data_IF_992623023801
#
_entry.id   IF_992623023801
#
_cell.length_a   1.000
_cell.length_b   1.000
_cell.length_c   1.000
_cell.angle_alpha   90.00
_cell.angle_beta   90.00
_cell.angle_gamma   90.00
#
_symmetry.space_group_name_H-M   'P 1'
#
loop_
_entity.id
_entity.type
_entity.pdbx_description
1 polymer ?
#
# COMPACT_ATOMS: atom_id res chain seq x y z
N UNK A 1 -2.90 8.95 14.75
CA UNK A 1 -1.69 9.09 13.19
C UNK A 1 -2.87 8.94 12.16
N UNK A 2 -2.67 9.77 11.32
CA UNK A 2 -3.35 9.63 10.19
C UNK A 2 -2.69 9.21 8.95
N UNK A 3 -3.53 8.20 8.48
CA UNK A 3 -3.17 7.21 6.86
C UNK A 3 -3.60 7.51 6.43
N UNK A 4 -3.11 7.07 5.00
CA UNK A 4 -3.35 6.75 3.63
C UNK A 4 -3.83 5.17 3.26
N UNK A 5 -4.55 4.88 2.74
CA UNK A 5 -4.30 3.26 2.43
C UNK A 5 -5.20 3.17 0.89
N UNK A 6 -4.30 2.26 0.62
CA UNK A 6 -4.64 1.76 -1.12
C UNK A 6 -4.28 0.88 -0.95
N UNK A 7 -5.49 -0.10 -1.64
CA UNK A 7 -5.39 -1.33 -2.03
C UNK A 7 -5.39 -2.12 -3.94
N UNK A 8 -4.70 -2.92 -4.17
CA UNK A 8 -4.62 -3.78 -5.27
C UNK A 8 -5.26 -5.65 -5.10
N UNK A 9 -6.12 -5.45 -5.60
CA UNK A 9 -6.32 -6.99 -5.65
C UNK A 9 -6.40 -7.27 -7.20
N UNK A 10 -5.94 -8.96 -7.47
CA UNK A 10 -6.01 -9.56 -8.03
C UNK A 10 -7.15 -10.31 -8.80
N UNK A 11 -8.31 -10.23 -9.18
CA UNK A 11 -9.27 -11.15 -9.19
C UNK A 11 -9.96 -12.29 -9.73
N UNK A 12 -8.42 -12.70 -9.91
CA UNK A 12 -8.22 -14.06 -10.49
C UNK A 12 -7.64 -15.46 -9.57
N UNK A 13 -6.87 -14.85 -8.58
CA UNK A 13 -6.40 -15.62 -7.42
C UNK A 13 -6.81 -15.34 -5.96
N UNK A 14 -7.32 -14.07 -5.79
CA UNK A 14 -7.65 -13.71 -4.41
C UNK A 14 -6.50 -12.77 -4.02
N UNK A 15 -5.45 -12.59 -4.73
CA UNK A 15 -3.82 -12.08 -3.75
C UNK A 15 -4.08 -10.82 -4.25
N UNK A 16 -3.38 -9.95 -3.41
CA UNK A 16 -3.44 -8.82 -2.89
C UNK A 16 -2.30 -8.12 -2.33
N UNK A 17 -2.33 -7.21 -2.59
CA UNK A 17 -1.52 -5.92 -1.76
C UNK A 17 -2.36 -4.80 -1.32
N UNK A 18 -2.10 -3.98 0.42
CA UNK A 18 -2.60 -3.12 0.57
C UNK A 18 -1.37 -2.56 0.95
N UNK A 19 -1.27 -1.01 1.06
CA UNK A 19 -0.81 0.13 1.78
C UNK A 19 -1.59 1.07 2.61
N UNK A 20 -0.41 0.55 3.62
CA UNK A 20 -1.16 2.34 4.79
C UNK A 20 0.01 2.77 4.83
N UNK A 21 -0.41 4.06 4.62
CA UNK A 21 1.22 4.69 4.28
C UNK A 21 0.30 6.71 5.48
N UNK A 22 1.44 6.12 6.36
CA UNK A 22 1.77 7.01 7.37
C UNK A 22 2.28 8.52 7.81
N UNK A 23 1.50 9.38 8.08
CA UNK A 23 2.04 10.92 7.97
C UNK A 23 3.04 11.62 7.92
N UNK A 24 4.07 10.41 8.70
CA UNK A 24 5.17 10.52 9.10
C UNK A 24 6.11 9.96 8.54
N UNK A 25 5.67 9.16 7.27
CA UNK A 25 6.48 7.82 6.10
C UNK A 25 6.74 7.03 5.96
N UNK A 26 6.01 6.62 7.43
CA UNK A 26 6.28 5.17 7.49
C UNK A 26 5.09 4.43 6.86
N UNK A 27 5.57 3.28 6.01
CA UNK A 27 4.31 2.46 5.71
C UNK A 27 4.28 0.78 5.95
N UNK A 28 3.24 0.33 5.94
CA UNK A 28 2.90 -0.65 6.27
C UNK A 28 2.29 -1.73 5.12
N UNK A 29 3.32 -2.82 4.37
CA UNK A 29 2.77 -3.46 3.59
C UNK A 29 1.80 -4.55 3.88
N UNK A 30 0.70 -4.53 3.70
CA UNK A 30 -0.36 -6.16 3.93
C UNK A 30 -0.49 -7.47 2.35
N UNK A 31 0.14 -8.15 2.86
CA UNK A 31 -0.07 -9.09 1.99
C UNK A 31 -1.36 -9.80 2.05
N UNK A 32 -2.00 -10.03 0.99
CA UNK A 32 -3.86 -10.08 1.20
C UNK A 32 -3.98 -11.87 0.67
N UNK A 33 -4.68 -12.71 1.00
CA UNK A 33 -5.25 -13.42 0.45
C UNK A 33 -6.72 -13.68 0.95
N UNK A 34 -7.56 -13.29 -0.77
CA UNK A 34 -9.13 -13.67 -0.34
C UNK A 34 -9.89 -12.60 0.69
N UNK A 35 -8.96 -11.36 0.93
CA UNK A 35 -9.58 -10.44 1.62
C UNK A 35 -9.07 -10.35 3.21
N UNK A 36 -8.21 -11.17 3.45
CA UNK A 36 -7.38 -11.58 4.83
C UNK A 36 -5.80 -11.37 4.42
N UNK A 37 -5.04 -10.59 5.81
CA UNK A 37 -4.04 -10.24 5.50
C UNK A 37 -2.91 -11.62 6.11
N UNK A 38 -2.67 -12.52 5.43
CA UNK A 38 -1.39 -13.13 5.82
C UNK A 38 -0.26 -13.23 6.31
N UNK A 39 0.36 -11.82 5.60
CA UNK A 39 1.61 -11.47 6.77
C UNK A 39 1.80 -9.65 6.23
N UNK A 40 2.70 -9.23 6.96
CA UNK A 40 3.21 -7.95 6.51
C UNK A 40 4.61 -7.25 6.47
N UNK A 41 4.62 -6.45 6.28
CA UNK A 41 5.80 -5.45 6.18
C UNK A 41 5.79 -4.17 6.51
N UNK A 42 7.06 -3.68 7.49
CA UNK A 42 7.00 -2.46 8.06
C UNK A 42 8.40 -1.58 6.50
N UNK A 43 8.08 -0.92 6.13
CA UNK A 43 9.28 0.44 5.45
C UNK A 43 8.99 1.48 5.28
N UNK A 44 10.02 2.21 4.88
CA UNK A 44 9.87 3.87 5.02
C UNK A 44 9.82 3.96 3.57
N UNK A 45 9.71 5.21 3.15
CA UNK A 45 9.43 6.21 1.44
C UNK A 45 11.09 5.53 0.70
N UNK A 46 12.29 6.00 1.69
CA UNK A 46 13.33 5.29 0.96
C UNK A 46 13.12 3.95 0.55
N UNK A 47 12.71 3.21 1.29
CA UNK A 47 13.11 1.95 0.60
C UNK A 47 11.97 1.62 -0.48
N UNK A 48 11.28 2.54 -0.94
CA UNK A 48 10.34 1.96 -2.03
C UNK A 48 10.88 3.18 -2.51
N UNK A 49 12.02 4.27 -3.11
CA UNK A 49 12.68 4.83 -3.55
C UNK A 49 11.57 6.48 -4.08
N UNK A 50 11.06 6.25 -3.21
CA UNK A 50 10.05 7.62 -3.52
C UNK A 50 10.69 8.72 -1.95
N UNK A 51 10.57 10.33 -2.32
CA UNK A 51 11.20 11.50 -1.96
C UNK A 51 10.18 11.74 -1.01
N UNK A 52 8.61 11.43 -1.25
CA UNK A 52 7.59 11.99 -0.73
C UNK A 52 6.63 11.13 -0.61
N UNK A 53 5.67 11.13 0.60
CA UNK A 53 4.18 10.61 0.34
C UNK A 53 3.34 10.87 -0.83
N UNK A 54 3.15 11.89 -2.02
CA UNK A 54 2.60 11.81 -2.26
C UNK A 54 3.23 11.59 -4.03
N UNK A 55 4.58 11.29 -4.04
CA UNK A 55 5.17 10.27 -4.87
C UNK A 55 4.66 8.79 -4.78
N UNK A 56 4.71 8.19 -3.59
CA UNK A 56 4.41 6.94 -3.70
C UNK A 56 2.57 7.07 -4.23
N UNK A 57 2.20 7.50 -3.34
CA UNK A 57 0.81 7.58 -3.40
C UNK A 57 0.06 7.50 -5.44
N UNK A 58 0.91 8.54 -5.98
CA UNK A 58 0.64 8.81 -7.37
C UNK A 58 1.05 7.36 -8.03
N UNK A 59 2.56 7.36 -8.02
CA UNK A 59 2.99 5.68 -8.12
C UNK A 59 2.19 4.17 -7.95
N UNK A 60 1.16 4.18 -6.85
CA UNK A 60 0.71 3.22 -6.80
C UNK A 60 -0.90 2.91 -7.97
N UNK A 61 -1.33 4.35 -7.45
CA UNK A 61 -2.73 4.77 -8.43
C UNK A 61 -2.11 4.36 -9.82
N UNK A 62 -1.18 4.69 -10.79
CA UNK A 62 -0.56 4.34 -11.78
C UNK A 62 -0.61 3.18 -12.04
N UNK A 63 0.06 1.94 -11.09
CA UNK A 63 0.00 1.35 -11.07
C UNK A 63 -1.36 0.12 -11.17
N UNK A 64 -2.57 0.84 -10.59
CA UNK A 64 -3.62 0.49 -10.63
C UNK A 64 -4.24 -0.12 -9.21
N UNK A 65 -3.54 0.67 -8.22
CA UNK A 65 -4.12 0.98 -6.37
C UNK A 65 -5.07 1.55 -6.83
N UNK A 66 -5.99 1.08 -5.82
CA UNK A 66 -7.07 2.21 -5.53
C UNK A 66 -7.16 2.99 -3.90
N UNK A 67 -7.48 4.30 -3.90
CA UNK A 67 -7.29 4.11 -2.36
C UNK A 67 -8.45 4.30 -1.74
N UNK A 68 -8.31 3.87 -0.89
CA UNK A 68 -9.68 3.49 0.21
C UNK A 68 -10.32 4.47 1.29
N UNK A 69 -11.47 4.87 1.07
CA UNK A 69 -12.12 5.89 1.38
C UNK A 69 -13.15 5.89 2.45
#
# INVERSE_FOLDING_TARGET
>A
MKKISLSYYDGNDGKGCEYDIYENGEVTIYFMLNGVAITDVDVDLECLGCSTIEQLVVDLLNFGYKLNL
#
